data_IF_559959366296
#
_entry.id   IF_559959366296
#
_cell.length_a   1.000
_cell.length_b   1.000
_cell.length_c   1.000
_cell.angle_alpha   90.00
_cell.angle_beta   90.00
_cell.angle_gamma   90.00
#
_symmetry.space_group_name_H-M   'P 1'
#
loop_
_entity.id
_entity.type
_entity.pdbx_description
1 polymer ?
#
# COMPACT_ATOMS: atom_id res chain seq x y z
N UNK A 1 -6.14 4.82 30.36
CA UNK A 1 -5.88 4.32 29.40
C UNK A 1 -6.32 4.98 28.14
N UNK A 2 -5.70 5.94 27.57
CA UNK A 2 -6.24 6.30 26.02
C UNK A 2 -6.00 5.56 24.83
N UNK A 3 -7.01 4.69 24.88
CA UNK A 3 -7.09 4.28 23.26
C UNK A 3 -6.87 5.02 22.07
N UNK A 4 -5.75 5.31 21.71
CA UNK A 4 -5.31 6.35 20.58
C UNK A 4 -6.59 5.69 19.27
N UNK A 5 -7.32 6.93 18.87
CA UNK A 5 -7.98 6.33 17.94
C UNK A 5 -7.45 6.44 16.69
N UNK A 6 -7.79 4.59 16.45
CA UNK A 6 -7.09 4.43 15.09
C UNK A 6 -7.44 5.53 13.70
N UNK A 7 -6.34 5.83 13.10
CA UNK A 7 -6.81 7.04 11.73
C UNK A 7 -7.62 6.36 11.05
N UNK A 8 -8.82 6.53 11.08
CA UNK A 8 -10.13 5.96 10.03
C UNK A 8 -9.63 6.60 8.52
N UNK A 9 -8.97 5.49 7.83
CA UNK A 9 -8.10 5.85 6.49
C UNK A 9 -9.84 5.68 5.41
N UNK A 10 -9.69 6.73 5.54
CA UNK A 10 -11.02 7.27 4.32
C UNK A 10 -11.27 6.44 2.75
N UNK A 11 -11.90 5.90 2.30
CA UNK A 11 -11.70 5.09 0.70
C UNK A 11 -11.16 6.26 0.08
N UNK A 12 -10.18 5.46 -0.70
CA UNK A 12 -9.63 6.06 -1.73
C UNK A 12 -10.48 6.18 -2.96
N UNK A 13 -10.45 7.07 -3.89
CA UNK A 13 -11.19 7.72 -4.92
C UNK A 13 -10.42 6.72 -6.22
N UNK A 14 -11.09 6.81 -7.57
CA UNK A 14 -10.68 5.92 -8.22
C UNK A 14 -9.37 6.54 -9.07
N UNK A 15 -9.13 7.43 -9.39
CA UNK A 15 -8.08 9.01 -9.12
C UNK A 15 -7.27 8.43 -8.57
N UNK A 16 -7.26 8.33 -7.08
CA UNK A 16 -6.28 8.39 -6.30
C UNK A 16 -5.92 7.11 -5.98
N UNK A 17 -6.17 6.38 -6.60
CA UNK A 17 -5.65 4.63 -6.98
C UNK A 17 -5.05 4.52 -8.30
N UNK A 18 -5.28 5.21 -9.10
CA UNK A 18 -4.49 5.48 -10.23
C UNK A 18 -3.31 6.20 -10.22
N UNK A 19 -3.27 7.72 -9.41
CA UNK A 19 -2.01 7.85 -9.43
C UNK A 19 -1.24 7.23 -8.55
N UNK A 20 -1.69 6.46 -7.25
CA UNK A 20 -0.76 5.46 -6.92
C UNK A 20 -0.09 4.41 -7.43
N UNK A 21 -0.71 4.04 -8.38
CA UNK A 21 -0.54 2.57 -9.90
C UNK A 21 0.71 3.41 -10.34
N UNK A 22 0.44 4.82 -11.22
CA UNK A 22 1.38 5.15 -11.60
C UNK A 22 2.77 5.90 -11.58
N UNK A 23 2.61 6.13 -9.78
CA UNK A 23 4.09 6.70 -9.11
C UNK A 23 4.92 4.77 -8.73
N UNK A 24 3.98 4.11 -8.63
CA UNK A 24 4.46 2.72 -8.37
C UNK A 24 5.14 2.25 -9.38
N UNK A 25 4.49 2.77 -10.21
CA UNK A 25 5.53 2.10 -12.07
C UNK A 25 6.67 2.83 -12.28
N UNK A 26 6.73 3.67 -11.83
CA UNK A 26 7.96 4.71 -12.17
C UNK A 26 8.92 4.33 -11.30
N UNK A 27 9.03 3.37 -10.03
CA UNK A 27 10.01 2.75 -9.14
C UNK A 27 10.57 1.68 -9.74
N UNK A 28 11.88 0.87 -9.10
CA UNK A 28 11.81 -0.13 -9.59
C UNK A 28 12.77 -0.55 -8.29
N UNK A 29 12.77 -2.22 -7.82
CA UNK A 29 13.56 -2.90 -7.58
C UNK A 29 13.02 -2.23 -6.06
N UNK A 30 14.11 -2.37 -4.97
CA UNK A 30 13.33 -1.93 -3.50
C UNK A 30 12.65 -1.05 -3.34
N UNK A 31 12.91 0.50 -4.24
CA UNK A 31 12.44 1.71 -4.06
C UNK A 31 10.72 1.32 -4.14
N UNK A 32 10.31 0.49 -5.18
CA UNK A 32 8.95 0.25 -5.38
C UNK A 32 8.84 -0.41 -4.48
N UNK A 33 9.33 -1.24 -3.71
CA UNK A 33 8.77 -2.37 -2.78
C UNK A 33 8.70 -1.63 -1.02
N UNK A 34 9.55 -0.75 -1.02
CA UNK A 34 9.23 -0.03 -0.11
C UNK A 34 8.28 1.05 0.03
N UNK A 35 7.75 1.81 -1.15
CA UNK A 35 6.57 2.50 -1.76
C UNK A 35 5.41 1.93 -1.52
N UNK A 36 5.39 0.55 -2.10
CA UNK A 36 3.81 -0.31 -2.16
C UNK A 36 3.65 -0.79 -0.86
N UNK A 37 4.76 -1.08 0.28
CA UNK A 37 4.74 -1.76 1.92
C UNK A 37 4.24 -0.63 2.44
N UNK A 38 4.46 1.00 2.10
CA UNK A 38 4.30 2.29 2.52
C UNK A 38 2.99 2.38 2.56
N UNK A 39 2.52 2.38 1.17
CA UNK A 39 0.83 2.22 1.04
C UNK A 39 0.09 1.31 1.21
N UNK A 40 0.50 0.22 1.57
CA UNK A 40 -0.31 -0.97 1.95
C UNK A 40 -0.54 -1.19 3.16
N UNK A 41 0.65 -0.72 3.93
CA UNK A 41 0.14 -0.33 5.80
C UNK A 41 -0.93 1.06 5.93
N UNK A 42 -0.77 1.51 5.23
CA UNK A 42 -1.51 3.23 5.39
C UNK A 42 -2.88 2.52 5.05
N UNK A 43 -3.62 2.45 3.58
CA UNK A 43 -4.68 2.03 3.14
C UNK A 43 -5.10 0.54 3.48
N UNK A 44 -4.05 -0.41 3.95
CA UNK A 44 -4.79 -1.94 3.36
C UNK A 44 -4.17 -2.45 5.11
N UNK A 45 -4.25 -1.63 5.84
CA UNK A 45 -3.55 -2.34 7.33
C UNK A 45 -2.17 -3.27 6.92
N UNK A 46 -1.62 -3.06 6.27
CA UNK A 46 -0.50 -3.92 6.06
C UNK A 46 -0.77 -5.27 5.32
N UNK A 47 -1.98 -6.03 4.44
CA UNK A 47 -2.57 -6.90 4.29
C UNK A 47 -2.24 -7.02 3.08
N UNK A 48 -1.35 -7.72 2.38
CA UNK A 48 -0.56 -8.22 1.18
C UNK A 48 -2.34 -8.20 -0.21
N UNK A 49 -2.80 -9.11 0.45
CA UNK A 49 -4.16 -9.51 -0.86
C UNK A 49 -5.35 -8.70 -0.74
N UNK A 50 -5.57 -7.35 0.67
CA UNK A 50 -6.09 -6.33 0.22
C UNK A 50 -5.88 -5.45 -0.62
N UNK A 51 -3.77 -4.90 -0.68
CA UNK A 51 -3.46 -4.48 -1.55
C UNK A 51 -3.29 -4.69 -2.57
N UNK A 52 -3.32 -6.15 -3.00
CA UNK A 52 -3.38 -6.62 -4.39
C UNK A 52 -5.31 -6.55 -5.38
N UNK A 53 -6.05 -6.53 -4.23
CA UNK A 53 -7.43 -6.28 -4.80
C UNK A 53 -7.72 -4.52 -5.25
N UNK A 54 -6.77 -3.67 -4.20
CA UNK A 54 -7.33 -2.61 -4.56
C UNK A 54 -6.35 -1.50 -5.09
N UNK A 55 -4.98 -2.28 -5.32
CA UNK A 55 -3.86 -1.17 -6.36
C UNK A 55 -3.73 -2.14 -7.06
N UNK A 56 -3.52 -3.73 -7.04
CA UNK A 56 -3.30 -4.35 -8.68
C UNK A 56 -1.58 -4.84 -8.26
N UNK A 57 -1.28 -4.54 -7.47
CA UNK A 57 0.16 -4.97 -7.07
C UNK A 57 0.73 -6.47 -6.85
N UNK A 58 1.57 -7.13 -7.34
CA UNK A 58 2.05 -8.15 -6.98
C UNK A 58 2.01 -8.83 -5.46
N UNK A 59 1.40 -9.60 -4.96
CA UNK A 59 1.45 -9.97 -3.46
C UNK A 59 2.76 -9.93 -2.72
N UNK A 60 3.53 -10.52 -3.24
CA UNK A 60 5.20 -11.58 -3.37
C UNK A 60 5.92 -9.90 -3.18
N UNK A 61 5.68 -9.11 -4.08
CA UNK A 61 6.70 -7.91 -3.92
C UNK A 61 6.17 -6.76 -3.05
N UNK A 62 4.80 -6.90 -2.22
CA UNK A 62 4.20 -6.10 -1.36
C UNK A 62 5.10 -7.05 -0.18
N UNK A 63 5.01 -8.61 0.15
CA UNK A 63 5.15 -8.84 1.41
C UNK A 63 6.94 -8.97 1.87
N UNK A 64 7.34 -9.06 0.10
CA UNK A 64 9.04 -8.52 1.11
C UNK A 64 8.75 -7.39 1.20
N UNK A 65 7.95 -5.95 0.29
CA UNK A 65 8.89 -5.01 0.94
C UNK A 65 8.46 -4.34 2.48
N UNK A 66 7.44 -5.56 2.81
CA UNK A 66 6.70 -5.50 4.65
C UNK A 66 7.41 -6.31 5.46
N UNK A 67 8.65 -7.18 5.13
CA UNK A 67 9.84 -7.50 6.03
C UNK A 67 10.82 -7.10 5.35
N UNK A 68 11.35 -6.07 4.63
CA UNK A 68 12.89 -5.26 4.83
C UNK A 68 12.75 -4.22 5.72
#
# INVERSE_FOLDING_TARGET
>A
MLFASAPTVSPLSTSQIEDLRLASSKMLGPERRSFQATMTLKYCRGNPRQAERVFGWNRDTIELGLNE
#
